data_IF_655001155801
#
_entry.id   IF_655001155801
#
_cell.length_a   1.000
_cell.length_b   1.000
_cell.length_c   1.000
_cell.angle_alpha   90.00
_cell.angle_beta   90.00
_cell.angle_gamma   90.00
#
_symmetry.space_group_name_H-M   'P 1'
#
loop_
_entity.id
_entity.type
_entity.pdbx_description
1 polymer ?
#
# COMPACT_ATOMS: atom_id res chain seq x y z
N UNK A 1 -13.67 8.05 12.46
CA UNK A 1 -12.66 7.38 12.74
C UNK A 1 -11.94 7.12 11.45
N UNK A 2 -10.86 8.01 11.20
CA UNK A 2 -10.00 8.10 10.23
C UNK A 2 -9.08 7.43 10.19
N UNK A 3 -8.80 5.72 10.03
CA UNK A 3 -7.71 4.95 10.37
C UNK A 3 -7.43 4.98 9.23
N UNK A 4 -6.40 5.99 8.59
CA UNK A 4 -5.72 5.34 7.61
C UNK A 4 -4.98 4.49 7.19
N UNK A 5 -5.09 3.34 6.89
CA UNK A 5 -4.14 2.03 6.58
C UNK A 5 -3.06 2.63 6.70
N UNK A 6 -2.23 1.62 6.88
CA UNK A 6 -0.76 1.59 6.74
C UNK A 6 -0.10 2.72 7.20
N UNK A 7 -0.64 3.74 7.66
CA UNK A 7 -0.37 5.10 8.80
C UNK A 7 0.22 4.99 9.54
N UNK A 8 1.18 4.45 10.27
CA UNK A 8 2.37 3.75 10.91
C UNK A 8 3.37 5.17 11.65
N UNK A 9 3.97 4.75 12.72
CA UNK A 9 4.79 6.83 12.69
C UNK A 9 5.88 6.62 12.29
N UNK A 10 6.39 5.19 11.29
CA UNK A 10 8.13 5.18 10.62
C UNK A 10 7.31 5.89 9.08
N UNK A 11 5.84 5.45 8.60
CA UNK A 11 5.44 6.34 7.59
C UNK A 11 5.05 7.30 7.65
N UNK A 12 4.51 8.00 8.49
CA UNK A 12 4.11 9.48 9.16
C UNK A 12 5.07 10.59 9.39
N UNK A 13 6.39 10.00 9.79
CA UNK A 13 7.38 10.31 10.01
C UNK A 13 8.12 10.27 8.50
N UNK A 14 9.09 9.42 7.94
CA UNK A 14 8.91 9.66 6.61
C UNK A 14 8.23 10.69 5.70
N UNK A 15 6.92 10.98 5.99
CA UNK A 15 6.11 11.87 5.16
C UNK A 15 6.16 13.69 5.35
N UNK A 16 6.51 13.58 6.63
CA UNK A 16 7.03 14.81 7.19
C UNK A 16 8.32 15.41 6.71
N UNK A 17 9.21 14.55 6.55
CA UNK A 17 10.79 14.40 6.46
C UNK A 17 11.00 15.12 5.20
N UNK A 18 10.13 14.44 3.81
CA UNK A 18 10.02 13.78 2.47
C UNK A 18 8.86 14.63 1.80
N UNK A 19 8.02 15.75 2.08
CA UNK A 19 6.81 16.43 1.48
C UNK A 19 6.82 16.55 -0.14
N UNK A 20 8.15 16.85 -0.57
CA UNK A 20 8.17 16.99 -2.10
C UNK A 20 8.58 15.40 -3.18
N UNK A 21 9.03 14.60 -2.51
CA UNK A 21 9.28 13.46 -3.00
C UNK A 21 7.85 12.56 -2.63
N UNK A 22 6.64 13.08 -1.89
CA UNK A 22 5.43 12.36 -1.57
C UNK A 22 4.69 12.79 -2.73
N UNK A 23 4.73 13.94 -3.22
CA UNK A 23 3.98 14.76 -3.73
C UNK A 23 4.52 14.40 -5.46
N UNK A 24 5.53 13.78 -5.94
CA UNK A 24 6.45 13.25 -6.85
C UNK A 24 5.64 11.99 -7.49
N UNK A 25 5.63 10.86 -5.96
CA UNK A 25 5.33 9.75 -6.04
C UNK A 25 3.00 10.22 -6.71
N UNK A 26 2.83 10.64 -6.03
CA UNK A 26 0.94 11.53 -5.99
C UNK A 26 1.37 11.10 -7.92
N UNK A 27 2.36 12.71 -8.26
CA UNK A 27 1.69 12.33 -9.66
C UNK A 27 2.37 11.48 -10.65
N UNK A 28 3.47 10.55 -9.69
CA UNK A 28 3.97 9.38 -11.15
C UNK A 28 2.41 8.18 -10.88
N UNK A 29 2.12 8.56 -10.03
CA UNK A 29 0.74 7.47 -10.01
C UNK A 29 -0.18 7.90 -10.67
N UNK A 30 -0.58 9.39 -10.43
CA UNK A 30 -1.98 9.90 -11.72
C UNK A 30 -1.28 9.62 -12.97
N UNK A 31 -0.16 9.84 -13.11
CA UNK A 31 0.43 9.99 -14.86
C UNK A 31 0.03 8.29 -15.14
N UNK A 32 0.17 7.50 -14.40
CA UNK A 32 0.94 5.75 -14.34
C UNK A 32 2.32 5.72 -15.16
N UNK A 33 3.31 6.63 -14.53
CA UNK A 33 4.75 6.60 -14.90
C UNK A 33 5.25 6.42 -13.55
N UNK A 34 5.05 5.34 -12.44
CA UNK A 34 5.52 4.93 -11.76
C UNK A 34 6.83 4.09 -11.19
N UNK A 35 7.72 4.27 -10.12
CA UNK A 35 8.51 3.57 -10.16
C UNK A 35 8.26 1.41 -10.23
N UNK A 36 8.91 0.51 -10.50
CA UNK A 36 8.30 -0.79 -10.55
C UNK A 36 7.78 -0.95 -9.25
N UNK A 37 8.27 -0.84 -8.01
CA UNK A 37 8.23 -1.58 -6.86
C UNK A 37 6.75 -0.65 -6.25
N UNK A 38 6.63 1.01 -6.67
CA UNK A 38 5.88 1.37 -6.22
C UNK A 38 4.39 1.31 -6.99
N UNK A 39 4.78 1.08 -8.49
CA UNK A 39 4.07 0.24 -9.01
C UNK A 39 3.03 -1.01 -8.92
N UNK A 40 3.83 -1.87 -8.31
CA UNK A 40 3.79 -3.32 -7.43
C UNK A 40 2.91 -3.10 -6.52
N UNK A 41 3.12 -2.27 -5.38
CA UNK A 41 2.02 -1.62 -4.12
C UNK A 41 0.93 -1.71 -4.81
N UNK A 42 0.57 -0.66 -5.90
CA UNK A 42 -0.44 -0.13 -6.37
C UNK A 42 -1.46 -0.94 -6.78
N UNK A 43 -0.83 -2.07 -8.04
CA UNK A 43 -2.05 -2.92 -8.45
C UNK A 43 -1.78 -3.90 -7.78
N UNK A 44 -1.06 -4.53 -6.68
CA UNK A 44 -1.41 -5.17 -6.10
C UNK A 44 -2.62 -5.60 -5.28
N UNK A 45 -3.15 -3.83 -4.74
CA UNK A 45 -4.50 -3.95 -4.28
C UNK A 45 -5.72 -5.05 -5.18
N UNK A 46 -5.59 -4.84 -6.27
CA UNK A 46 -6.40 -5.48 -7.25
C UNK A 46 -6.82 -6.93 -6.96
N UNK A 47 -6.14 -7.59 -6.64
CA UNK A 47 -5.93 -9.04 -6.31
C UNK A 47 -6.82 -9.21 -5.46
N UNK A 48 -7.22 -7.89 -4.11
CA UNK A 48 -7.69 -8.39 -3.29
C UNK A 48 -9.08 -7.01 -2.67
N UNK A 49 -10.30 -7.41 -3.51
CA UNK A 49 -11.43 -7.08 -4.07
C UNK A 49 -12.50 -6.22 -2.87
N UNK A 50 -12.00 -6.76 -1.40
CA UNK A 50 -12.80 -6.27 -0.45
C UNK A 50 -11.79 -4.99 0.29
N UNK A 51 -10.69 -4.82 -0.15
CA UNK A 51 -9.61 -3.55 0.39
C UNK A 51 -9.66 -2.86 -0.74
N UNK A 52 -9.61 -3.54 -2.04
CA UNK A 52 -9.39 -1.77 -3.33
C UNK A 52 -10.99 -0.87 -3.37
N UNK A 53 -12.01 -1.95 -2.70
CA UNK A 53 -13.32 -1.37 -2.64
C UNK A 53 -13.51 -0.72 -1.46
N UNK A 54 -12.98 -0.94 -0.61
CA UNK A 54 -12.80 -0.31 0.81
C UNK A 54 -12.22 1.24 0.82
N UNK A 55 -10.81 1.36 -0.05
CA UNK A 55 -9.80 2.33 -0.53
C UNK A 55 -10.40 3.15 -1.18
N UNK A 56 -10.95 2.90 -2.14
CA UNK A 56 -11.98 3.59 -3.44
C UNK A 56 -12.72 4.21 -2.20
N UNK A 57 -13.75 3.39 -1.28
CA UNK A 57 -14.95 4.26 -0.91
C UNK A 57 -14.14 5.10 -0.61
N UNK A 58 -12.79 5.60 0.34
CA UNK A 58 -12.73 6.32 1.10
C UNK A 58 -11.82 7.72 0.32
N UNK A 59 -11.90 7.55 -0.96
CA UNK A 59 -10.53 8.00 -1.69
C UNK A 59 -9.20 7.63 -1.17
N UNK A 60 -8.64 6.72 -0.49
CA UNK A 60 -7.56 6.42 -0.21
C UNK A 60 -6.71 5.55 -1.03
N UNK A 61 -6.85 5.47 -1.72
CA UNK A 61 -6.20 4.50 -2.69
C UNK A 61 -4.28 4.92 -3.20
N UNK A 62 -4.53 6.02 -3.30
CA UNK A 62 -2.95 6.62 -3.39
C UNK A 62 -2.47 7.07 -2.05
N UNK A 63 -2.84 7.42 -1.36
CA UNK A 63 -2.12 7.76 0.60
C UNK A 63 -2.17 5.74 0.91
N UNK A 64 -2.80 5.22 0.39
CA UNK A 64 -2.68 3.81 0.89
C UNK A 64 -0.66 3.20 0.30
N UNK A 65 -1.21 3.57 -1.44
CA UNK A 65 -0.21 2.98 -2.21
C UNK A 65 1.42 3.70 -1.67
N UNK A 66 1.35 4.51 -1.26
CA UNK A 66 2.43 5.21 -1.00
C UNK A 66 2.96 4.96 0.30
N UNK A 67 2.08 4.53 1.04
CA UNK A 67 2.16 4.15 2.66
C UNK A 67 3.03 3.03 2.83
N UNK A 68 2.15 1.65 2.01
CA UNK A 68 2.80 0.46 1.55
C UNK A 68 4.43 0.69 1.09
N UNK A 69 4.37 1.46 -0.06
CA UNK A 69 5.43 1.33 -0.94
C UNK A 69 6.97 1.93 0.00
N UNK A 70 6.15 2.89 0.86
CA UNK A 70 7.74 3.28 2.06
C UNK A 70 7.44 2.39 3.03
N UNK A 71 6.79 1.42 3.25
CA UNK A 71 6.61 0.00 4.21
C UNK A 71 7.62 -1.15 3.77
N UNK A 72 7.77 -0.90 2.28
CA UNK A 72 8.15 -1.93 1.51
C UNK A 72 9.45 -2.02 1.38
N UNK A 73 9.93 -0.04 1.19
CA UNK A 73 11.07 -0.29 1.34
C UNK A 73 12.15 -0.36 2.02
N UNK A 74 11.48 -0.01 3.33
CA UNK A 74 11.98 -0.07 4.95
C UNK A 74 12.38 -1.86 4.41
N UNK A 75 11.16 -2.68 4.59
CA UNK A 75 12.04 -4.26 4.74
C UNK A 75 12.88 -4.67 3.98
N UNK A 76 12.78 -4.05 2.72
CA UNK A 76 13.88 -4.43 1.62
C UNK A 76 15.20 -3.86 2.08
N UNK A 77 15.32 -2.61 2.73
CA UNK A 77 16.46 -2.23 3.22
C UNK A 77 16.79 -3.08 4.41
N UNK A 78 15.94 -3.78 5.51
CA UNK A 78 16.18 -4.21 6.87
C UNK A 78 17.05 -5.80 6.56
N UNK A 79 16.27 -6.35 5.37
CA UNK A 79 16.75 -7.42 4.73
C UNK A 79 17.76 -7.92 4.48
N UNK A 80 18.13 -6.35 3.59
CA UNK A 80 19.58 -6.54 3.22
C UNK A 80 20.48 -6.26 4.20
N UNK A 81 20.15 -5.51 5.13
CA UNK A 81 20.69 -5.21 6.59
C UNK A 81 20.98 -6.71 6.98
N UNK A 82 20.32 -7.27 7.26
CA UNK A 82 20.43 -8.94 7.69
C UNK A 82 21.23 -10.21 6.85
N UNK A 83 21.73 -9.20 5.65
CA UNK A 83 22.48 -10.30 4.71
C UNK A 83 21.68 -10.89 3.65
N UNK A 84 20.51 -10.54 3.43
CA UNK A 84 20.11 -11.01 2.08
C UNK A 84 20.45 -10.34 0.62
N UNK A 85 20.80 -10.92 -0.35
CA UNK A 85 20.65 -10.50 -1.83
C UNK A 85 19.21 -9.21 -1.98
N UNK A 86 20.28 -8.49 -2.87
CA UNK A 86 18.83 -7.43 -3.16
C UNK A 86 17.98 -8.01 -3.85
N UNK A 87 17.85 -8.98 -4.58
CA UNK A 87 16.65 -9.67 -5.15
C UNK A 87 16.31 -10.45 -4.16
N UNK A 88 16.79 -11.24 -3.43
CA UNK A 88 16.09 -11.91 -2.23
C UNK A 88 15.10 -11.25 -1.54
N UNK A 89 15.87 -9.99 -0.56
CA UNK A 89 15.37 -8.89 -0.24
C UNK A 89 14.21 -8.09 -1.08
N UNK A 90 14.10 -7.84 -2.09
CA UNK A 90 12.83 -7.37 -2.71
C UNK A 90 11.19 -8.61 -3.04
N UNK A 91 12.07 -10.26 -3.16
CA UNK A 91 10.95 -11.08 -2.73
C UNK A 91 10.62 -11.40 -1.90
N UNK A 92 11.23 -11.00 -0.67
CA UNK A 92 10.84 -11.02 0.88
C UNK A 92 9.87 -10.08 1.16
N UNK A 93 10.02 -8.49 0.53
CA UNK A 93 9.17 -7.44 0.91
C UNK A 93 8.36 -7.79 0.14
N UNK A 94 7.98 -7.80 -0.98
CA UNK A 94 7.15 -8.70 -2.17
C UNK A 94 6.13 -9.42 -0.85
N UNK A 95 6.59 -10.53 -0.34
CA UNK A 95 5.55 -11.68 -0.01
C UNK A 95 5.17 -10.61 1.42
N UNK A 96 5.96 -10.05 2.20
CA UNK A 96 5.40 -9.52 3.52
C UNK A 96 4.34 -8.49 3.28
N UNK A 97 4.75 -7.88 2.06
CA UNK A 97 3.03 -6.70 1.35
C UNK A 97 2.12 -7.73 1.28
N UNK A 98 2.32 -8.63 0.72
CA UNK A 98 1.14 -9.79 0.15
C UNK A 98 0.64 -10.31 1.45
N UNK A 99 1.12 -10.60 2.31
CA UNK A 99 0.79 -11.19 3.87
C UNK A 99 0.02 -10.07 4.07
N UNK A 100 -0.19 -8.69 4.39
CA UNK A 100 -0.56 -7.69 4.61
C UNK A 100 -1.37 -7.24 4.20
N UNK A 101 -1.66 -7.16 3.11
CA UNK A 101 -2.73 -6.88 2.27
C UNK A 101 -3.82 -8.09 1.99
N UNK A 102 -3.39 -9.14 2.04
CA UNK A 102 -4.58 -10.46 2.22
C UNK A 102 -5.60 -9.98 3.90
N UNK A 103 -4.59 -9.54 5.43
CA UNK A 103 -5.06 -9.34 6.50
C UNK A 103 -5.63 -8.82 6.37
N UNK A 104 -5.44 -7.45 5.90
CA UNK A 104 -6.46 -6.06 5.53
C UNK A 104 -7.25 -6.54 4.97
N UNK A 105 -7.20 -7.27 3.91
CA UNK A 105 -8.40 -7.88 2.92
C UNK A 105 -9.85 -8.77 3.65
N UNK A 106 -9.11 -9.33 4.71
CA UNK A 106 -10.13 -10.71 5.45
C UNK A 106 -10.81 -9.89 6.92
N UNK A 107 -10.17 -8.43 6.97
CA UNK A 107 -10.29 -7.85 8.33
C UNK A 107 -11.86 -7.39 8.12
N UNK A 108 -12.27 -7.30 9.66
CA UNK A 108 -13.60 -7.29 9.66
C UNK A 108 -14.36 -6.12 9.50
N UNK A 109 -13.33 -4.85 9.90
CA UNK A 109 -13.48 -3.68 9.74
C UNK A 109 -13.56 -3.02 8.18
N UNK A 110 -13.37 -4.03 7.23
CA UNK A 110 -13.27 -3.88 5.62
C UNK A 110 -14.20 -4.57 5.17
N UNK A 111 -14.23 -6.21 5.55
CA UNK A 111 -15.36 -6.72 5.13
C UNK A 111 -17.01 -6.39 5.91
N UNK A 112 -17.52 -5.80 6.66
CA UNK A 112 -17.96 -5.35 7.11
C UNK A 112 -18.56 -4.25 6.70
N UNK A 113 -17.47 -3.33 6.32
CA UNK A 113 -17.84 -1.97 5.47
C UNK A 113 -19.23 -1.50 4.87
N UNK A 114 -19.97 -1.01 4.87
CA UNK A 114 -21.32 -0.72 4.13
C UNK A 114 -20.41 -0.14 2.78
N UNK A 115 -19.68 1.27 2.54
CA UNK A 115 -19.86 1.74 1.34
C UNK A 115 -18.52 0.95 0.69
N UNK A 116 -17.63 0.00 1.37
CA UNK A 116 -16.94 -1.06 0.82
C UNK A 116 -17.74 -1.92 -0.19
N UNK A 117 -18.91 -2.68 0.69
CA UNK A 117 -19.95 -3.55 -0.10
C UNK A 117 -20.56 -2.94 -1.21
N UNK A 118 -20.87 -2.09 -1.14
CA UNK A 118 -21.32 -0.92 -2.34
C UNK A 118 -20.39 -1.17 -3.58
N UNK A 119 -19.38 -0.88 -3.29
CA UNK A 119 -18.10 -0.32 -4.14
C UNK A 119 -17.92 -1.67 -4.89
N UNK A 120 -17.69 -2.98 -3.42
CA UNK A 120 -17.07 -4.37 -4.28
C UNK A 120 -18.57 -4.24 -5.44
N UNK A 121 -19.65 -4.48 -5.14
CA UNK A 121 -20.77 -5.08 -6.31
C UNK A 121 -20.68 -3.89 -7.54
N UNK A 122 -20.18 -2.81 -7.47
CA UNK A 122 -19.80 -2.00 -8.62
C UNK A 122 -18.97 -2.17 -9.81
N UNK A 123 -17.50 -3.12 -9.03
CA UNK A 123 -16.27 -3.40 -9.41
C UNK A 123 -16.33 -4.52 -9.73
N UNK A 124 -17.32 -5.18 -9.35
CA UNK A 124 -17.15 -6.80 -9.88
C UNK A 124 -18.47 -7.08 -11.04
#
# INVERSE_FOLDING_TARGET
MNEALLLTKKTVEFRNSYPELIAQWEMQIGHGNCHPDLHFCLTLVDDFPYLNAYLRSIDYLFGFTINAYIIHSNWQRDFIESGYSGNSALELANHEIQLTYNALNESEAIVKDPKAKIYRNILA
#
